data_IF_972500875558
#
_entry.id   IF_972500875558
#
_cell.length_a   1.000
_cell.length_b   1.000
_cell.length_c   1.000
_cell.angle_alpha   90.00
_cell.angle_beta   90.00
_cell.angle_gamma   90.00
#
_symmetry.space_group_name_H-M   'P 1'
#
loop_
_entity.id
_entity.type
_entity.pdbx_description
1 polymer ?
#
# COMPACT_ATOMS: atom_id res chain seq x y z
N UNK A 1 -16.31 -15.06 -14.75
CA UNK A 1 -15.57 -14.22 -16.30
C UNK A 1 -14.48 -12.94 -15.81
N UNK A 2 -15.21 -12.51 -15.20
CA UNK A 2 -14.40 -11.28 -14.46
C UNK A 2 -12.64 -11.87 -13.94
N UNK A 3 -13.05 -12.46 -13.16
CA UNK A 3 -11.67 -13.48 -12.38
C UNK A 3 -11.00 -14.06 -13.15
N UNK A 4 -11.26 -15.01 -14.07
CA UNK A 4 -9.93 -15.74 -14.79
C UNK A 4 -9.63 -14.87 -15.72
N UNK A 5 -10.36 -13.68 -16.53
CA UNK A 5 -9.58 -12.60 -17.01
C UNK A 5 -8.84 -11.82 -15.91
N UNK A 6 -8.79 -11.46 -15.03
CA UNK A 6 -7.84 -11.15 -14.52
C UNK A 6 -6.57 -11.80 -14.21
N UNK A 7 -7.03 -13.23 -13.52
CA UNK A 7 -5.73 -14.11 -13.16
C UNK A 7 -4.96 -14.08 -14.42
N UNK A 8 -5.50 -14.01 -15.63
CA UNK A 8 -5.19 -14.66 -17.17
C UNK A 8 -3.97 -12.69 -17.53
N UNK A 9 -4.17 -12.03 -17.02
CA UNK A 9 -3.77 -10.34 -17.08
C UNK A 9 -2.51 -10.66 -16.14
N UNK A 10 -2.42 -11.06 -14.76
CA UNK A 10 -1.34 -10.77 -13.96
C UNK A 10 -0.51 -11.71 -14.30
N UNK A 11 -1.00 -13.17 -14.51
CA UNK A 11 -0.28 -14.41 -15.39
C UNK A 11 0.98 -13.46 -16.16
N UNK A 12 -0.03 -12.87 -17.71
CA UNK A 12 0.45 -12.34 -18.62
C UNK A 12 2.08 -11.04 -18.05
N UNK A 13 1.61 -10.14 -17.11
CA UNK A 13 2.07 -9.52 -16.42
C UNK A 13 3.53 -9.37 -15.93
N UNK A 14 3.08 -10.63 -14.92
CA UNK A 14 4.15 -11.08 -13.81
C UNK A 14 5.21 -12.18 -14.34
N UNK A 15 4.27 -13.07 -14.92
CA UNK A 15 4.50 -14.45 -15.06
C UNK A 15 4.32 -15.03 -14.31
N UNK A 16 4.80 -16.44 -14.37
CA UNK A 16 4.39 -17.44 -13.22
C UNK A 16 6.12 -17.89 -12.58
N UNK A 17 6.71 -17.41 -12.47
CA UNK A 17 8.14 -17.45 -11.73
C UNK A 17 8.13 -16.32 -10.79
N UNK A 18 8.34 -15.02 -11.25
CA UNK A 18 7.99 -14.10 -10.30
C UNK A 18 7.39 -14.03 -8.62
N UNK A 19 8.16 -13.93 -7.87
CA UNK A 19 7.65 -13.76 -6.78
C UNK A 19 8.39 -12.68 -5.68
N UNK A 20 7.75 -12.41 -4.54
CA UNK A 20 8.05 -11.05 -3.61
C UNK A 20 9.08 -11.29 -3.15
N UNK A 21 9.98 -12.07 -3.06
CA UNK A 21 11.44 -11.78 -2.98
C UNK A 21 12.52 -11.35 -4.13
N UNK A 22 11.95 -11.22 -5.13
CA UNK A 22 12.20 -11.02 -6.48
C UNK A 22 12.24 -9.26 -6.92
N UNK A 23 11.23 -9.02 -5.87
CA UNK A 23 11.06 -7.31 -6.17
C UNK A 23 12.24 -6.40 -5.85
N UNK A 24 12.61 -5.95 -7.01
CA UNK A 24 13.78 -4.38 -6.80
C UNK A 24 13.92 -3.60 -5.67
N UNK A 25 12.31 -3.35 -4.94
CA UNK A 25 12.27 -2.72 -3.72
C UNK A 25 11.33 -3.46 -2.67
N UNK A 26 11.65 -2.41 -1.32
CA UNK A 26 11.04 -3.35 -0.12
C UNK A 26 9.23 -2.71 -0.63
N UNK A 27 8.27 -3.97 -0.98
CA UNK A 27 7.05 -3.92 -0.72
C UNK A 27 6.04 -4.44 0.32
N UNK A 28 4.97 -3.55 0.25
CA UNK A 28 4.07 -4.13 1.43
C UNK A 28 2.60 -3.94 0.96
N UNK A 29 1.88 -5.54 0.15
CA UNK A 29 1.05 -5.34 0.00
C UNK A 29 -0.31 -5.93 1.08
N UNK A 30 -1.38 -5.55 0.87
CA UNK A 30 -2.36 -5.79 2.40
C UNK A 30 -3.39 -6.65 1.24
N UNK A 31 -4.55 -7.75 2.26
CA UNK A 31 -5.28 -8.54 2.35
C UNK A 31 -5.86 -8.51 3.39
N UNK A 32 -7.33 -9.33 3.57
CA UNK A 32 -7.67 -9.98 4.37
C UNK A 32 -7.91 -11.05 4.71
N UNK A 33 -7.64 -12.25 5.47
CA UNK A 33 -7.42 -13.46 5.51
C UNK A 33 -8.77 -13.82 6.23
N UNK A 34 -9.53 -14.53 5.34
CA UNK A 34 -10.74 -14.89 6.09
C UNK A 34 -10.54 -16.25 6.79
N UNK A 35 -9.45 -16.87 6.71
CA UNK A 35 -9.15 -18.06 7.60
C UNK A 35 -8.41 -17.72 8.64
N UNK A 36 -7.79 -16.39 9.55
CA UNK A 36 -7.61 -16.24 10.28
C UNK A 36 -8.11 -15.19 11.28
N UNK A 37 -9.11 -14.61 10.19
CA UNK A 37 -10.14 -13.09 10.41
C UNK A 37 -8.90 -12.13 10.53
N UNK A 38 -8.00 -11.96 9.83
CA UNK A 38 -6.95 -10.89 10.32
C UNK A 38 -6.37 -10.43 8.97
N UNK A 39 -5.68 -8.93 9.12
CA UNK A 39 -5.20 -8.75 8.11
C UNK A 39 -3.77 -9.05 7.29
N UNK A 40 -3.67 -9.42 6.56
CA UNK A 40 -2.41 -10.06 6.59
C UNK A 40 -1.74 -9.19 5.36
N UNK A 41 0.20 -9.01 5.67
CA UNK A 41 1.02 -7.81 4.33
C UNK A 41 1.50 -8.90 4.19
N UNK A 42 1.69 -8.97 2.52
CA UNK A 42 2.74 -9.96 1.82
C UNK A 42 3.71 -8.69 1.89
N UNK A 43 5.12 -9.18 2.52
CA UNK A 43 6.07 -8.37 2.72
C UNK A 43 7.47 -8.84 1.84
N UNK A 44 8.21 -8.21 1.30
CA UNK A 44 9.23 -8.30 0.53
C UNK A 44 10.39 -8.54 1.70
N UNK A 45 10.40 -8.43 2.74
CA UNK A 45 11.59 -8.45 3.98
C UNK A 45 10.95 -9.86 4.45
N UNK A 46 9.98 -10.19 4.76
CA UNK A 46 9.51 -11.31 5.15
C UNK A 46 9.78 -12.67 3.90
N UNK A 47 9.30 -12.36 2.92
CA UNK A 47 9.91 -13.26 2.36
C UNK A 47 11.43 -13.74 1.48
N UNK A 48 12.20 -12.92 2.20
CA UNK A 48 13.72 -12.91 1.98
C UNK A 48 14.03 -13.47 3.40
N UNK A 49 13.06 -13.43 4.15
CA UNK A 49 13.66 -14.07 5.95
C UNK A 49 13.18 -15.41 5.93
N UNK A 50 12.01 -15.41 5.58
CA UNK A 50 11.32 -16.83 5.63
C UNK A 50 10.67 -17.45 3.95
N UNK A 51 11.04 -18.43 3.74
CA UNK A 51 10.28 -19.17 2.38
C UNK A 51 9.10 -19.36 2.56
N UNK A 52 8.65 -19.59 3.83
CA UNK A 52 6.63 -20.00 4.12
C UNK A 52 6.04 -18.31 3.79
N UNK A 53 6.83 -17.40 4.04
CA UNK A 53 6.35 -15.48 3.53
C UNK A 53 6.51 -15.53 2.18
N UNK A 54 7.27 -16.46 1.35
CA UNK A 54 7.32 -15.84 -0.01
C UNK A 54 5.95 -16.31 -0.93
N UNK A 55 5.61 -15.65 -2.22
CA UNK A 55 4.08 -15.44 -2.83
C UNK A 55 4.61 -15.34 -3.72
N UNK A 56 4.19 -16.14 -4.66
CA UNK A 56 4.12 -15.51 -7.01
C UNK A 56 3.59 -14.03 -6.87
N UNK A 57 3.64 -12.99 -7.14
CA UNK A 57 3.33 -11.41 -7.43
C UNK A 57 2.06 -12.23 -8.15
N UNK A 58 1.83 -12.70 -9.57
CA UNK A 58 0.37 -12.93 -9.79
C UNK A 58 -0.47 -13.14 -8.48
N UNK A 59 -0.30 -14.27 -7.49
CA UNK A 59 -1.34 -14.56 -6.77
C UNK A 59 -1.91 -13.57 -5.71
N UNK A 60 -0.13 -12.81 -5.54
CA UNK A 60 -0.58 -11.39 -4.46
C UNK A 60 -1.35 -9.83 -4.60
N UNK A 61 -1.34 -10.43 -6.36
CA UNK A 61 -1.89 -9.22 -6.95
C UNK A 61 -3.45 -9.26 -7.09
N UNK A 62 -3.87 -10.98 -6.74
CA UNK A 62 -5.27 -11.43 -7.02
C UNK A 62 -5.57 -11.30 -5.90
N UNK A 63 -4.87 -11.97 -4.50
CA UNK A 63 -5.20 -11.49 -3.17
C UNK A 63 -5.54 -9.88 -3.08
N UNK A 64 -5.15 -9.41 -3.07
CA UNK A 64 -5.13 -7.75 -2.64
C UNK A 64 -6.27 -6.93 -3.41
N UNK A 65 -6.47 -7.79 -4.74
CA UNK A 65 -7.79 -7.16 -5.67
C UNK A 65 -9.03 -8.32 -5.55
N UNK A 66 -9.25 -9.14 -4.97
CA UNK A 66 -9.88 -10.23 -4.39
C UNK A 66 -11.22 -9.62 -4.12
N UNK A 67 -12.66 -10.11 -5.23
CA UNK A 67 -13.82 -9.79 -4.70
C UNK A 67 -14.17 -11.20 -5.59
N UNK A 68 -14.89 -12.22 -5.23
CA UNK A 68 -14.78 -12.85 -3.98
C UNK A 68 -13.20 -13.34 -3.51
N UNK A 69 -13.36 -14.23 -2.61
CA UNK A 69 -11.98 -14.58 -1.52
C UNK A 69 -11.20 -15.27 -2.82
N UNK A 70 -9.93 -15.14 -2.97
CA UNK A 70 -8.89 -16.16 -3.55
C UNK A 70 -8.66 -17.00 -2.58
N UNK A 71 -7.56 -18.61 -2.62
CA UNK A 71 -7.05 -19.08 -1.97
C UNK A 71 -5.56 -18.72 -2.46
N UNK A 72 -4.71 -18.63 -1.87
CA UNK A 72 -3.11 -17.84 -2.10
C UNK A 72 -2.25 -19.03 -1.60
N UNK A 73 -1.34 -20.00 -2.02
CA UNK A 73 -0.28 -20.21 -0.84
C UNK A 73 1.03 -19.95 -1.00
N UNK A 74 1.98 -20.10 -0.26
CA UNK A 74 3.43 -19.89 -0.55
C UNK A 74 4.26 -20.79 -1.57
N UNK A 75 5.22 -20.06 -1.99
CA UNK A 75 5.91 -20.71 -2.90
C UNK A 75 6.20 -22.41 -2.13
N UNK A 76 6.74 -22.31 -1.13
CA UNK A 76 6.49 -23.57 -0.30
C UNK A 76 5.64 -24.23 0.17
N UNK A 77 4.24 -24.12 -0.48
CA UNK A 77 3.20 -24.61 0.23
C UNK A 77 2.70 -24.53 1.55
N UNK A 78 3.09 -23.40 2.29
CA UNK A 78 3.09 -24.17 4.32
C UNK A 78 2.35 -23.14 4.19
N UNK A 79 2.53 -21.86 3.85
CA UNK A 79 1.54 -20.70 4.31
C UNK A 79 0.36 -20.75 3.51
N UNK A 80 -1.08 -20.83 3.44
CA UNK A 80 -2.36 -20.54 3.00
C UNK A 80 -3.18 -19.72 3.61
N UNK A 81 -3.77 -18.87 2.33
CA UNK A 81 -4.46 -17.18 2.93
C UNK A 81 -5.81 -18.25 2.06
N UNK A 82 -6.87 -17.38 2.63
CA UNK A 82 -8.32 -17.12 1.83
C UNK A 82 -8.19 -15.46 2.06
N UNK A 83 -7.94 -15.48 0.58
CA UNK A 83 -7.34 -13.41 0.59
C UNK A 83 -8.86 -13.35 0.25
N UNK A 84 -9.28 -12.02 0.94
CA UNK A 84 -10.14 -11.38 -0.12
C UNK A 84 -9.27 -9.53 -0.24
N UNK A 85 -9.59 -8.90 -1.01
CA UNK A 85 -9.52 -7.13 -1.11
C UNK A 85 -8.32 -6.65 -0.35
N UNK A 86 -7.10 -5.98 -0.38
CA UNK A 86 -6.71 -5.19 0.38
C UNK A 86 -7.21 -3.90 0.97
N UNK A 87 -8.06 -3.43 0.37
CA UNK A 87 -8.51 -2.19 0.58
C UNK A 87 -9.57 -2.45 2.00
N UNK A 88 -10.46 -3.84 2.06
CA UNK A 88 -10.85 -4.49 3.53
C UNK A 88 -9.92 -4.29 5.02
N UNK A 89 -8.64 -4.63 4.43
CA UNK A 89 -7.70 -4.65 5.25
C UNK A 89 -6.55 -3.22 5.78
N UNK A 90 -6.87 -2.97 5.09
CA UNK A 90 -6.15 -1.61 4.73
C UNK A 90 -6.42 -0.62 3.91
N UNK A 91 -7.53 0.31 3.59
CA UNK A 91 -8.10 0.70 2.87
C UNK A 91 -6.98 2.07 2.21
N UNK A 92 -6.21 2.41 3.53
CA UNK A 92 -5.01 3.47 3.47
C UNK A 92 -3.88 2.78 3.55
N UNK A 93 -2.78 2.30 3.25
CA UNK A 93 -1.72 1.29 4.24
C UNK A 93 -0.56 2.60 4.60
N UNK A 94 -1.02 3.68 4.48
CA UNK A 94 0.58 4.72 4.97
C UNK A 94 1.05 3.96 6.11
N UNK A 95 0.10 3.95 7.05
CA UNK A 95 0.94 4.08 8.52
C UNK A 95 1.66 2.72 8.24
N UNK A 96 0.82 1.48 7.57
CA UNK A 96 1.64 0.05 7.58
C UNK A 96 3.04 0.23 7.36
N UNK A 97 3.38 1.14 6.13
CA UNK A 97 4.43 1.46 5.35
C UNK A 97 5.37 1.90 6.21
N UNK A 98 4.67 3.11 7.13
CA UNK A 98 5.51 3.86 7.90
C UNK A 98 6.26 3.10 8.78
N UNK A 99 5.13 2.44 9.63
CA UNK A 99 5.48 1.61 10.35
C UNK A 99 6.62 0.33 10.11
N UNK A 100 6.59 -0.08 8.52
CA UNK A 100 7.59 -0.90 8.28
C UNK A 100 8.95 -0.56 8.79
N UNK A 101 8.90 0.49 7.66
CA UNK A 101 10.26 1.48 7.27
C UNK A 101 11.11 1.97 8.87
N UNK A 102 10.29 2.31 9.68
CA UNK A 102 10.59 2.51 11.22
C UNK A 102 11.54 1.39 11.94
N UNK A 103 10.47 0.51 11.80
CA UNK A 103 11.11 -1.04 12.28
C UNK A 103 12.00 -2.38 11.71
N UNK A 104 11.97 -1.78 10.78
CA UNK A 104 12.86 -2.46 9.52
C UNK A 104 14.41 -1.96 9.60
N UNK A 105 15.03 -2.08 11.10
CA UNK A 105 16.39 -1.57 11.15
C UNK A 105 17.24 -1.97 10.15
N UNK A 106 17.16 -3.33 9.77
CA UNK A 106 18.36 -4.29 9.08
C UNK A 106 17.82 -3.34 7.06
N UNK A 107 16.87 -2.98 6.99
CA UNK A 107 17.01 -2.63 5.44
C UNK A 107 16.92 -0.59 5.71
N UNK A 108 16.22 -0.16 6.64
CA UNK A 108 16.53 1.29 7.06
C UNK A 108 17.17 1.74 8.09
N UNK A 109 18.65 1.26 8.41
CA UNK A 109 19.13 1.42 9.42
C UNK A 109 19.36 2.71 10.12
N UNK A 110 19.06 4.18 9.11
CA UNK A 110 19.55 5.31 9.68
C UNK A 110 18.03 6.02 10.12
N UNK A 111 16.99 5.30 9.13
CA UNK A 111 15.80 6.15 9.42
C UNK A 111 15.19 6.08 11.16
N UNK A 112 15.18 6.79 11.73
CA UNK A 112 14.50 6.96 13.33
C UNK A 112 13.15 7.26 13.52
N UNK A 113 12.94 8.54 12.86
CA UNK A 113 11.34 9.26 12.93
C UNK A 113 10.88 9.34 11.56
N UNK A 114 9.72 9.93 11.69
CA UNK A 114 9.02 10.45 10.64
C UNK A 114 9.16 11.59 9.55
N UNK A 115 10.29 12.55 10.54
CA UNK A 115 11.17 13.05 9.92
C UNK A 115 12.04 13.12 8.51
N UNK A 116 12.48 11.50 9.11
CA UNK A 116 13.82 11.14 8.19
C UNK A 116 12.68 10.51 6.60
N UNK A 117 11.47 10.44 6.35
CA UNK A 117 10.70 10.21 5.52
C UNK A 117 10.18 11.13 4.70
N UNK A 118 10.18 10.84 3.38
CA UNK A 118 9.29 11.64 1.96
C UNK A 118 8.37 10.59 1.94
N UNK A 119 6.90 10.74 1.89
CA UNK A 119 5.61 9.98 1.79
C UNK A 119 4.32 10.74 0.86
N UNK A 120 4.67 9.98 0.20
CA UNK A 120 3.10 10.20 -1.19
C UNK A 120 2.36 9.09 -1.00
N UNK A 121 0.99 9.61 -0.38
CA UNK A 121 -0.31 8.57 -0.27
C UNK A 121 -0.84 9.20 -1.20
N UNK A 122 -1.47 8.00 -2.06
CA UNK A 122 -2.39 8.39 -3.61
C UNK A 122 -3.43 7.60 -3.04
N UNK A 123 -4.89 8.66 -3.22
CA UNK A 123 -6.13 7.27 -3.03
C UNK A 123 -6.79 7.49 -3.97
N UNK A 124 -7.57 6.68 -4.34
CA UNK A 124 -8.65 6.38 -5.42
C UNK A 124 -9.93 7.58 -6.15
N UNK A 125 -10.10 8.77 -4.79
CA UNK A 125 -10.85 9.33 -4.59
C UNK A 125 -11.85 9.31 -4.08
N UNK A 126 -12.54 9.79 -3.66
CA UNK A 126 -14.51 9.88 -2.34
C UNK A 126 -15.27 9.43 -3.43
N UNK A 127 -16.08 9.05 -3.05
CA UNK A 127 -17.34 8.38 -4.07
C UNK A 127 -18.14 9.19 -3.40
N UNK A 128 -19.42 9.54 -3.85
CA UNK A 128 -20.56 9.79 -3.17
C UNK A 128 -21.09 9.20 -2.96
N UNK A 129 -21.25 9.35 -1.33
CA UNK A 129 -22.01 8.62 -0.57
C UNK A 129 -24.16 8.28 -1.16
N UNK A 130 -24.28 7.71 -1.79
CA UNK A 130 -25.07 6.79 -2.38
C UNK A 130 -26.16 6.10 -1.44
N UNK A 131 -27.04 5.86 -1.38
CA UNK A 131 -27.78 4.96 -0.45
C UNK A 131 -27.10 3.98 0.77
N UNK A 132 -27.73 3.83 1.63
CA UNK A 132 -26.65 3.09 2.72
C UNK A 132 -27.10 1.42 2.44
N UNK A 133 -26.65 0.83 1.42
CA UNK A 133 -26.27 -0.69 1.06
C UNK A 133 -25.46 -1.35 1.87
N UNK A 134 -25.45 -2.26 2.13
CA UNK A 134 -24.27 -3.11 2.52
C UNK A 134 -22.94 -2.55 1.79
N UNK A 135 -23.33 -2.36 0.26
CA UNK A 135 -21.69 -2.48 -0.12
C UNK A 135 -21.13 -0.57 0.09
N UNK A 136 -22.43 0.19 0.23
CA UNK A 136 -22.39 1.36 0.88
C UNK A 136 -21.63 1.77 2.46
N UNK A 137 -21.85 1.10 3.21
CA UNK A 137 -21.44 0.82 4.42
C UNK A 137 -20.22 0.57 4.59
N UNK A 138 -19.87 -0.54 3.73
CA UNK A 138 -18.47 -1.05 3.78
C UNK A 138 -17.67 0.03 3.19
N UNK A 139 -17.69 0.60 2.23
CA UNK A 139 -17.50 1.74 1.15
C UNK A 139 -17.15 2.91 2.50
N UNK A 140 -18.41 3.45 3.51
CA UNK A 140 -17.86 4.70 4.15
C UNK A 140 -16.81 4.14 5.52
N UNK A 141 -17.20 2.68 5.63
CA UNK A 141 -16.24 2.15 7.09
C UNK A 141 -14.45 2.45 6.10
N UNK A 142 -14.27 2.51 5.15
CA UNK A 142 -12.78 1.95 4.62
C UNK A 142 -12.91 3.34 4.46
N UNK A 143 -13.57 4.37 3.93
CA UNK A 143 -13.40 5.80 3.55
C UNK A 143 -12.62 6.60 4.99
N UNK A 144 -13.89 5.80 6.19
CA UNK A 144 -13.37 6.72 6.76
C UNK A 144 -11.93 5.99 8.62
N UNK A 145 -11.74 4.64 7.75
CA UNK A 145 -10.48 4.32 7.86
C UNK A 145 -9.42 4.86 7.26
N UNK A 146 -9.00 5.48 6.18
CA UNK A 146 -8.39 6.04 5.58
C UNK A 146 -8.22 7.31 5.88
N UNK A 147 -9.23 8.39 6.15
CA UNK A 147 -9.30 9.49 6.91
C UNK A 147 -8.62 9.52 7.97
N UNK A 148 -9.05 8.41 9.10
CA UNK A 148 -8.26 8.04 10.37
C UNK A 148 -6.64 7.92 10.00
N UNK A 149 -6.19 7.17 9.56
CA UNK A 149 -4.59 7.03 9.07
C UNK A 149 -4.52 8.50 8.52
N UNK A 150 -4.56 9.08 7.38
CA UNK A 150 -4.40 10.50 6.92
C UNK A 150 -4.19 11.29 7.91
N UNK A 151 -5.46 11.49 8.81
CA UNK A 151 -4.98 12.33 10.06
C UNK A 151 -3.95 12.23 11.26
N UNK A 152 -3.38 10.78 11.53
CA UNK A 152 -2.95 10.08 12.51
C UNK A 152 -1.25 10.21 11.90
N UNK A 153 -0.68 9.99 10.52
CA UNK A 153 0.01 10.38 9.51
C UNK A 153 0.41 12.21 9.26
N UNK A 154 -0.59 12.63 9.24
CA UNK A 154 -0.75 14.27 9.35
C UNK A 154 -0.03 14.70 10.35
N UNK A 155 -0.96 14.21 11.54
CA UNK A 155 -0.13 14.95 13.07
C UNK A 155 1.24 14.30 13.48
N UNK A 156 1.55 13.13 12.98
CA UNK A 156 2.88 12.65 13.29
C UNK A 156 3.79 13.45 12.66
N UNK A 157 3.44 14.01 11.26
CA UNK A 157 4.24 14.96 10.38
C UNK A 157 4.81 16.33 11.11
N UNK A 158 3.79 16.36 11.60
CA UNK A 158 3.38 17.75 12.43
C UNK A 158 3.90 19.22 11.56
N UNK A 159 4.95 19.75 11.65
CA UNK A 159 5.19 21.33 10.74
C UNK A 159 5.79 20.28 9.61
N UNK A 160 6.76 19.06 9.57
CA UNK A 160 6.82 18.70 8.44
C UNK A 160 6.12 18.19 7.22
N UNK A 161 4.82 18.25 7.59
CA UNK A 161 3.74 17.99 6.80
C UNK A 161 3.84 18.37 5.27
N UNK A 162 4.14 20.15 5.47
CA UNK A 162 4.15 20.68 4.24
C UNK A 162 4.82 20.33 3.44
N UNK A 163 5.81 19.41 3.38
CA UNK A 163 7.11 19.23 2.46
C UNK A 163 7.20 17.52 2.54
N UNK A 164 7.23 17.15 3.59
CA UNK A 164 7.55 15.50 4.07
C UNK A 164 6.41 14.46 3.71
N UNK A 165 5.12 14.85 3.80
CA UNK A 165 3.97 13.98 3.64
C UNK A 165 3.02 14.82 2.95
N UNK A 166 2.54 14.58 1.57
CA UNK A 166 1.72 14.45 0.73
C UNK A 166 0.65 13.66 0.12
N UNK A 167 -0.40 13.80 0.87
CA UNK A 167 -1.71 13.06 0.53
C UNK A 167 -2.53 13.95 -0.52
N UNK A 168 -3.00 12.85 -1.76
CA UNK A 168 -3.68 12.99 -2.71
C UNK A 168 -4.85 12.47 -2.91
N UNK A 169 -5.83 12.75 -2.60
CA UNK A 169 -7.40 11.99 -2.63
C UNK A 169 -8.28 12.79 -3.37
N UNK A 170 -8.18 12.42 -4.46
CA UNK A 170 -9.53 12.77 -5.36
C UNK A 170 -10.77 13.41 -5.25
N UNK A 171 -11.60 14.73 -4.55
CA UNK A 171 -12.96 14.55 -3.77
C UNK A 171 -13.44 14.84 -5.19
N UNK A 172 -14.63 13.68 -5.35
CA UNK A 172 -15.63 13.64 -6.24
C UNK A 172 -17.12 14.93 -5.79
N UNK A 173 -16.89 15.80 -4.67
CA UNK A 173 -17.73 16.46 -4.31
C UNK A 173 -17.38 17.64 -4.81
N UNK A 174 -16.18 17.82 -4.89
CA UNK A 174 -15.43 19.56 -5.56
C UNK A 174 -15.76 18.77 -7.22
N UNK A 175 -15.21 17.77 -7.46
CA UNK A 175 -15.27 17.96 -8.99
C UNK A 175 -16.60 18.51 -9.51
N UNK A 176 -17.84 18.05 -8.93
CA UNK A 176 -19.20 18.70 -9.35
C UNK A 176 -19.69 19.95 -8.86
N UNK A 177 -18.99 20.83 -7.99
CA UNK A 177 -19.01 22.17 -7.77
C UNK A 177 -18.50 23.31 -8.86
N UNK A 178 -17.20 22.22 -9.05
CA UNK A 178 -16.70 22.97 -10.27
C UNK A 178 -17.11 22.78 -11.76
N UNK A 179 -18.22 22.01 -12.34
CA UNK A 179 -19.06 21.67 -13.47
C UNK A 179 -18.05 20.69 -13.78
N UNK A 180 -18.37 19.70 -13.21
CA UNK A 180 -17.23 18.20 -13.37
C UNK A 180 -18.60 17.74 -14.03
N UNK A 181 -18.28 16.72 -14.49
CA UNK A 181 -19.07 15.80 -16.09
C UNK A 181 -20.17 15.16 -15.04
N UNK A 182 -21.79 16.28 -15.37
CA UNK A 182 -22.46 15.74 -14.83
C UNK A 182 -22.95 13.91 -15.53
N UNK A 183 -23.39 12.86 -14.78
CA UNK A 183 -23.96 11.89 -14.62
C UNK A 183 -24.78 12.48 -16.06
N UNK A 184 -24.66 12.06 -17.42
CA UNK A 184 -25.70 12.16 -18.39
C UNK A 184 -26.79 10.96 -17.82
N UNK A 185 -27.95 11.18 -18.01
CA UNK A 185 -29.24 10.27 -17.33
C UNK A 185 -29.70 9.41 -18.95
N UNK A 186 -28.45 8.89 -19.50
CA UNK A 186 -28.36 8.50 -20.38
C UNK A 186 -27.94 7.08 -20.94
N UNK A 187 -28.75 6.22 -21.86
CA UNK A 187 -28.20 4.72 -21.30
C UNK A 187 -27.30 3.94 -22.24
N UNK A 188 -26.39 5.02 -22.44
CA UNK A 188 -24.92 4.74 -23.23
C UNK A 188 -23.85 4.42 -21.77
N UNK A 189 -23.13 3.30 -21.97
CA UNK A 189 -21.96 3.22 -20.70
C UNK A 189 -21.17 3.99 -21.64
N UNK A 190 -20.71 5.33 -21.54
CA UNK A 190 -19.70 6.54 -21.41
C UNK A 190 -18.27 5.66 -20.56
N UNK A 191 -17.33 5.31 -21.70
CA UNK A 191 -16.15 5.30 -21.39
C UNK A 191 -15.64 6.52 -20.26
N UNK A 192 -15.78 6.61 -19.26
CA UNK A 192 -15.10 7.40 -18.18
C UNK A 192 -13.59 7.50 -18.76
N UNK A 193 -13.55 8.80 -18.91
CA UNK A 193 -12.63 9.64 -19.64
C UNK A 193 -11.14 9.76 -18.54
N UNK A 194 -10.71 8.78 -17.36
CA UNK A 194 -9.68 8.49 -16.57
C UNK A 194 -8.84 9.77 -17.14
N UNK A 195 -8.33 10.14 -17.63
CA UNK A 195 -7.50 11.05 -17.97
C UNK A 195 -7.47 12.42 -17.74
N UNK A 196 -9.01 13.04 -18.29
CA UNK A 196 -9.52 13.97 -18.31
C UNK A 196 -9.94 14.13 -16.36
N UNK A 197 -10.18 12.88 -15.80
CA UNK A 197 -10.47 13.03 -14.20
C UNK A 197 -9.28 13.16 -13.78
N UNK A 198 -8.00 12.51 -14.19
CA UNK A 198 -6.72 12.86 -13.29
C UNK A 198 -6.45 14.40 -13.52
N UNK A 199 -6.73 15.00 -14.29
CA UNK A 199 -6.35 15.87 -14.91
C UNK A 199 -6.83 17.13 -14.21
N UNK A 200 -8.59 16.89 -14.12
CA UNK A 200 -8.92 17.47 -13.35
C UNK A 200 -8.55 17.32 -11.46
N UNK A 201 -8.49 16.26 -10.95
CA UNK A 201 -7.97 16.44 -9.64
C UNK A 201 -6.45 16.77 -9.45
N UNK A 202 -5.49 17.25 -10.64
CA UNK A 202 -4.27 17.47 -10.65
C UNK A 202 -4.81 18.75 -10.48
N UNK A 203 -5.18 19.19 -11.13
CA UNK A 203 -5.76 21.14 -11.18
C UNK A 203 -6.34 21.24 -9.94
N UNK A 204 -7.16 20.77 -9.05
CA UNK A 204 -7.88 20.67 -8.08
C UNK A 204 -6.86 20.85 -6.48
N UNK A 205 -7.09 22.33 -5.77
CA UNK A 205 -6.38 22.57 -4.39
C UNK A 205 -6.05 21.30 -3.70
N UNK A 206 -4.81 21.49 -3.16
CA UNK A 206 -4.37 20.20 -2.20
C UNK A 206 -5.47 20.47 -1.40
N UNK A 207 -5.65 19.23 -0.55
CA UNK A 207 -5.89 19.27 0.93
C UNK A 207 -5.43 18.26 2.01
N UNK A 208 -4.96 19.41 3.22
CA UNK A 208 -4.09 18.95 4.10
C UNK A 208 -5.18 18.39 5.15
N UNK A 209 -5.03 17.14 6.17
CA UNK A 209 -6.06 16.83 7.18
C UNK A 209 -5.09 17.31 7.96
N UNK A 210 -5.54 17.78 9.30
CA UNK A 210 -5.19 18.52 10.56
C UNK A 210 -6.02 17.66 11.51
N UNK A 211 -5.35 17.16 12.47
CA UNK A 211 -5.73 16.22 13.63
C UNK A 211 -7.14 17.41 14.55
N UNK A 212 -8.24 16.37 14.78
CA UNK A 212 -9.52 17.60 15.52
C UNK A 212 -9.75 18.88 14.87
N UNK A 213 -9.07 19.10 13.29
CA UNK A 213 -9.54 20.49 13.13
C UNK A 213 -9.83 19.94 11.66
N UNK A 214 -9.96 19.02 10.71
CA UNK A 214 -10.57 18.29 9.95
C UNK A 214 -10.02 18.31 9.09
N UNK A 215 -10.26 18.62 7.63
CA UNK A 215 -9.69 18.75 6.15
C UNK A 215 -9.39 20.53 5.94
N UNK A 216 -8.16 21.01 5.87
CA UNK A 216 -7.78 22.28 5.15
C UNK A 216 -7.44 22.16 3.71
N UNK A 217 -8.09 22.73 2.90
CA UNK A 217 -7.45 23.42 1.38
C UNK A 217 -6.47 24.52 1.75
N UNK A 218 -5.26 23.93 1.30
CA UNK A 218 -4.45 25.05 0.74
C UNK A 218 -4.40 25.83 -0.68
N UNK A 219 -3.68 26.72 -0.63
CA UNK A 219 -3.26 27.69 -1.70
C UNK A 219 -2.53 26.57 -2.97
N UNK A 220 -1.88 25.77 -3.03
CA UNK A 220 -1.34 24.77 -4.20
C UNK A 220 -1.88 24.01 -4.36
N UNK A 221 -2.20 24.08 -5.77
CA UNK A 221 -2.81 22.83 -6.12
C UNK A 221 -2.06 21.14 -6.20
N UNK A 222 -2.89 19.91 -6.23
CA UNK A 222 -1.97 18.48 -6.50
C UNK A 222 -1.21 18.51 -7.10
N UNK A 223 -0.79 19.05 -8.48
CA UNK A 223 0.20 19.26 -9.53
C UNK A 223 1.49 19.80 -8.88
N UNK A 224 1.29 21.22 -8.42
CA UNK A 224 2.07 21.60 -7.47
C UNK A 224 2.68 21.07 -6.47
N UNK A 225 1.86 20.66 -5.46
CA UNK A 225 2.58 19.93 -4.19
C UNK A 225 3.35 18.47 -4.98
N UNK A 226 2.84 17.68 -5.88
CA UNK A 226 3.99 16.10 -6.26
C UNK A 226 5.06 16.97 -7.17
N UNK A 227 5.28 18.31 -7.81
CA UNK A 227 6.21 18.84 -8.40
C UNK A 227 7.29 19.18 -7.47
N UNK A 228 7.21 19.76 -6.25
CA UNK A 228 7.51 20.57 -5.23
C UNK A 228 8.56 18.99 -4.77
N UNK A 229 7.23 18.32 -4.38
CA UNK A 229 8.08 16.50 -3.73
C UNK A 229 8.74 16.31 -5.03
N UNK A 230 8.71 15.66 -5.64
CA UNK A 230 9.63 15.62 -6.79
C UNK A 230 11.45 15.98 -6.93
N UNK A 231 10.91 17.69 -6.39
CA UNK A 231 11.94 18.35 -5.96
C UNK A 231 13.04 17.89 -5.32
N UNK A 232 12.36 17.15 -3.83
CA UNK A 232 12.98 16.67 -2.71
C UNK A 232 13.35 15.26 -2.92
N UNK A 233 12.64 14.59 -3.76
CA UNK A 233 13.00 12.98 -4.13
C UNK A 233 14.45 13.23 -4.78
N UNK A 234 14.62 14.30 -6.47
CA UNK A 234 15.33 14.51 -6.59
C UNK A 234 17.14 14.76 -6.01
N UNK A 235 16.58 16.20 -4.73
CA UNK A 235 17.44 16.07 -4.28
C UNK A 235 18.70 14.65 -3.01
N UNK A 236 17.26 14.22 -2.55
CA UNK A 236 17.41 13.02 -2.04
C UNK A 236 18.63 11.63 -2.79
N UNK A 237 17.88 11.45 -4.09
CA UNK A 237 18.58 10.79 -4.78
C UNK A 237 19.97 11.63 -5.62
N UNK A 238 20.12 12.55 -5.60
CA UNK A 238 21.46 13.07 -5.88
C UNK A 238 22.47 12.75 -4.63
N UNK A 239 21.87 13.32 -3.10
CA UNK A 239 22.45 13.18 -1.86
C UNK A 239 23.02 11.38 -2.14
N UNK A 240 22.38 10.53 -2.22
CA UNK A 240 22.81 9.33 -2.55
C UNK A 240 23.84 9.04 -3.41
N UNK A 241 24.09 9.74 -4.38
CA UNK A 241 25.01 9.30 -5.20
C UNK A 241 26.75 9.56 -4.63
N UNK A 242 26.66 10.57 -3.83
CA UNK A 242 27.73 10.80 -3.35
C UNK A 242 27.83 10.66 -1.59
N UNK A 243 27.04 9.82 -1.12
CA UNK A 243 26.86 8.70 -0.04
C UNK A 243 28.01 8.09 0.32
N UNK A 244 28.79 7.73 1.46
CA UNK A 244 29.18 6.58 1.77
C UNK A 244 28.81 5.54 2.01
N UNK A 245 27.55 5.83 2.99
CA UNK A 245 26.93 5.20 3.64
C UNK A 245 25.14 4.98 2.82
N UNK A 246 25.42 3.08 2.40
CA UNK A 246 23.67 3.09 1.94
C UNK A 246 22.74 3.56 3.06
N UNK A 247 21.71 4.31 2.28
CA UNK A 247 20.10 5.31 2.98
C UNK A 247 19.52 4.04 3.29
N UNK A 248 19.46 3.29 2.55
CA UNK A 248 18.68 1.63 2.09
C UNK A 248 19.34 0.24 1.50
N UNK A 249 19.21 -0.91 2.92
CA UNK A 249 20.28 -1.77 2.42
C UNK A 249 18.76 -3.15 2.51
N UNK A 250 18.71 -3.25 0.99
CA UNK A 250 18.22 -4.22 0.62
C UNK A 250 19.13 -5.74 0.61
N UNK A 251 18.48 -7.00 1.14
CA UNK A 251 18.86 -7.85 1.24
C UNK A 251 18.85 -8.85 -0.15
N UNK A 252 20.07 -8.66 -0.95
CA UNK A 252 20.12 -9.36 -2.10
C UNK A 252 19.71 -11.08 -2.20
N UNK A 253 18.70 -11.60 -2.64
CA UNK A 253 18.64 -12.85 -3.24
C UNK A 253 19.92 -13.18 -4.13
N UNK A 254 20.68 -13.81 -3.30
CA UNK A 254 21.84 -14.56 -3.98
C UNK A 254 20.98 -15.31 -4.74
N UNK A 255 21.21 -15.64 -6.19
CA UNK A 255 20.87 -16.87 -7.12
C UNK A 255 21.78 -18.32 -6.77
N UNK A 256 21.77 -18.52 -5.65
CA UNK A 256 22.92 -19.70 -5.19
C UNK A 256 23.18 -19.71 -3.74
N UNK A 257 22.42 -20.75 -2.93
CA UNK A 257 22.63 -21.92 -1.75
C UNK A 257 21.79 -22.75 -1.82
N UNK A 258 21.82 -24.08 -1.53
CA UNK A 258 21.37 -25.11 -1.55
C UNK A 258 20.28 -25.30 0.19
N UNK A 259 19.01 -25.20 0.62
CA UNK A 259 18.66 -25.56 2.01
C UNK A 259 19.43 -25.89 3.31
N UNK A 260 19.52 -24.96 3.62
CA UNK A 260 20.07 -24.77 5.35
C UNK A 260 18.64 -25.80 5.88
N UNK A 261 19.26 -27.22 6.25
CA UNK A 261 18.47 -28.01 7.26
C UNK A 261 19.02 -27.87 7.99
N UNK A 262 18.06 -27.04 8.74
CA UNK A 262 18.39 -26.79 10.42
C UNK A 262 17.95 -27.90 11.09
N UNK A 263 18.93 -28.87 11.80
CA UNK A 263 18.42 -29.85 12.40
C UNK A 263 18.12 -29.34 13.86
N UNK A 264 16.89 -29.61 14.53
CA UNK A 264 16.49 -29.54 15.41
C UNK A 264 16.99 -30.24 16.46
N UNK A 265 17.68 -29.67 17.05
CA UNK A 265 18.56 -30.75 18.44
C UNK A 265 16.99 -30.41 19.53
N UNK A 266 16.82 -31.98 19.47
CA UNK A 266 15.40 -31.77 20.47
C UNK A 266 16.10 -31.74 21.99
N UNK A 267 15.82 -30.75 22.76
CA UNK A 267 16.40 -30.95 24.39
C UNK A 267 14.97 -31.67 25.37
N UNK A 268 15.00 -32.71 25.13
CA UNK A 268 13.90 -33.62 26.18
C UNK A 268 14.29 -32.78 27.75
N UNK A 269 13.62 -31.84 28.03
CA UNK A 269 13.49 -31.68 29.84
C UNK A 269 12.59 -33.31 29.95
N UNK A 270 13.43 -34.06 30.75
CA UNK A 270 13.24 -35.06 31.69
C UNK A 270 13.36 -34.32 33.14
N UNK A 271 12.17 -33.80 33.50
CA UNK A 271 11.98 -33.86 35.51
C UNK A 271 11.23 -34.61 35.85
N UNK A 272 11.73 -35.72 35.93
CA UNK A 272 10.87 -36.65 36.92
C UNK A 272 11.83 -36.84 38.92
N UNK A 273 10.82 -36.16 39.80
CA UNK A 273 11.33 -36.72 41.21
C UNK A 273 12.31 -35.74 41.67
N UNK A 274 11.94 -35.10 43.15
CA UNK A 274 11.10 -35.44 44.00
C UNK A 274 9.81 -34.90 44.34
#
# INVERSE_FOLDING_TARGET
MAEKEREKLFRKTFGEQLTLRDTLKSVLIPCYDMSSCAPFLFSRADAVEMDGYDFKMMDVCAATSARPAVEVRSVDGRTKLMAVDGGIAMNNPTAAAITHVLNNKQEFPFCNDVEDLLVVSLGNGESEFGNLSPSGCLRIAGEGASDLVDQAVSMAFGQSRATNYVRVQANGIISKMHGGPQKSNGKNKNKIDMLALTEEMLSQKNVESILFQGKKMVKSTNVEKLEMFSGELIKEQERRKTCILPTVVLKQTSSSSPSRTSFATTLSMSSSCN
#
